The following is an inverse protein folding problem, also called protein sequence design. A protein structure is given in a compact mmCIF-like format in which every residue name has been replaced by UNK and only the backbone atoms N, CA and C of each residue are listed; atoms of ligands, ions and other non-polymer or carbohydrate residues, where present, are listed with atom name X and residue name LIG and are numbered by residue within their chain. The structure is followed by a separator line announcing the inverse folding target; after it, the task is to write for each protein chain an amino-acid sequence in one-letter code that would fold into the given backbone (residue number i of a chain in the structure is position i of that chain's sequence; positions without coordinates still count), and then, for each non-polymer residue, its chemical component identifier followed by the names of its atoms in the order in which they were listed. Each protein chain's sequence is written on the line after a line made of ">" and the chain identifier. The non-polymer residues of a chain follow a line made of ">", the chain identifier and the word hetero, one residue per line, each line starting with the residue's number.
data_IF_164133727268
#
_entry.id   IF_164133727268
#
_cell.length_a   1.000
_cell.length_b   1.000
_cell.length_c   1.000
_cell.angle_alpha   90.00
_cell.angle_beta   90.00
_cell.angle_gamma   90.00
#
_symmetry.space_group_name_H-M   'P 1'
#
loop_
_entity.id
_entity.type
_entity.pdbx_description
1 polymer ?
#
# COMPACT_ATOMS: atom_id res chain seq x y z
N UNK A 1 -3.96 42.72 16.81
CA UNK A 1 -4.50 41.13 15.77
C UNK A 1 -3.25 41.33 14.73
N UNK A 2 -2.75 42.59 13.93
CA UNK A 2 -1.99 42.68 12.74
C UNK A 2 -0.49 41.94 13.31
N UNK A 3 0.01 42.27 14.55
CA UNK A 3 1.42 41.97 14.58
C UNK A 3 1.63 40.73 14.73
N UNK A 4 0.36 39.69 15.19
CA UNK A 4 1.08 38.55 15.45
C UNK A 4 0.24 37.80 13.93
N UNK A 5 -0.04 38.38 13.48
CA UNK A 5 0.00 37.79 11.69
C UNK A 5 1.35 38.56 10.97
N UNK A 6 1.83 39.15 10.89
CA UNK A 6 2.92 39.44 10.63
C UNK A 6 4.30 38.48 11.17
N UNK A 7 4.87 38.02 12.41
CA UNK A 7 4.76 37.41 12.75
C UNK A 7 4.70 35.84 12.32
N UNK A 8 3.74 35.45 12.06
CA UNK A 8 3.29 34.06 11.53
C UNK A 8 3.74 34.17 10.37
N UNK A 9 3.68 35.35 9.83
CA UNK A 9 4.20 35.29 8.06
C UNK A 9 5.98 35.45 7.85
N UNK A 10 6.11 36.04 9.11
CA UNK A 10 7.69 36.28 8.37
C UNK A 10 7.96 34.26 9.03
N UNK A 11 7.85 33.75 9.68
CA UNK A 11 8.03 32.74 9.90
C UNK A 11 7.70 31.89 8.80
N UNK A 12 6.54 31.84 8.30
CA UNK A 12 6.51 30.62 7.23
C UNK A 12 7.48 31.15 6.13
N UNK A 13 7.45 32.36 5.63
CA UNK A 13 8.92 33.22 4.71
C UNK A 13 10.56 32.06 5.38
N UNK A 14 10.80 31.95 6.43
CA UNK A 14 11.88 31.32 6.88
C UNK A 14 11.88 30.20 6.57
N UNK A 15 10.77 29.49 7.00
CA UNK A 15 10.94 28.15 6.75
C UNK A 15 11.11 27.47 5.53
N UNK A 16 9.77 28.26 4.49
CA UNK A 16 9.61 28.40 2.73
C UNK A 16 11.36 28.50 2.11
N UNK A 17 12.13 29.55 3.18
CA UNK A 17 13.35 29.91 2.43
C UNK A 17 14.32 28.67 2.84
N UNK A 18 14.15 28.11 3.96
CA UNK A 18 15.04 27.03 4.82
C UNK A 18 15.08 25.75 4.12
N UNK A 19 13.37 25.44 3.40
CA UNK A 19 13.21 24.28 2.68
C UNK A 19 13.47 24.58 1.10
N UNK A 20 13.78 25.63 1.04
CA UNK A 20 14.07 25.64 -1.07
C UNK A 20 16.07 25.84 -0.70
N UNK A 21 16.63 25.79 0.53
CA UNK A 21 18.05 25.86 0.61
C UNK A 21 18.18 24.40 0.77
N UNK A 22 17.24 23.65 2.18
CA UNK A 22 17.18 22.14 1.64
C UNK A 22 17.63 21.32 0.13
N UNK A 23 15.79 21.60 -0.25
CA UNK A 23 15.64 21.11 -1.74
C UNK A 23 16.58 21.49 -2.74
N UNK A 24 17.49 22.07 -2.63
CA UNK A 24 18.74 22.95 -3.10
C UNK A 24 19.29 21.68 -4.33
N UNK A 25 19.89 20.68 -3.37
CA UNK A 25 20.71 19.87 -4.11
C UNK A 25 19.85 18.31 -5.02
N UNK A 26 18.54 18.62 -4.57
CA UNK A 26 17.65 17.77 -6.01
C UNK A 26 18.12 18.37 -7.15
N UNK A 27 18.34 16.90 -8.06
CA UNK A 27 18.66 17.02 -9.26
C UNK A 27 17.36 18.01 -10.12
N UNK A 28 17.45 18.93 -11.19
CA UNK A 28 16.10 19.50 -11.55
C UNK A 28 15.74 18.36 -12.56
N UNK A 29 14.10 17.88 -12.40
CA UNK A 29 13.56 17.47 -13.19
C UNK A 29 14.08 16.65 -14.70
N UNK A 30 14.25 17.76 -15.53
CA UNK A 30 15.04 17.45 -16.63
C UNK A 30 16.22 16.72 -16.77
N UNK A 31 17.39 16.37 -16.04
CA UNK A 31 18.25 15.55 -15.50
C UNK A 31 18.12 14.62 -15.11
N UNK A 32 16.88 13.68 -14.46
CA UNK A 32 16.62 12.66 -14.75
C UNK A 32 16.71 11.53 -15.65
N UNK A 33 16.47 11.83 -16.75
CA UNK A 33 16.54 10.90 -17.91
C UNK A 33 18.23 10.98 -18.50
N UNK A 34 18.71 11.72 -17.81
CA UNK A 34 20.39 11.36 -18.14
C UNK A 34 21.15 10.28 -17.79
N UNK A 35 20.24 9.36 -16.93
CA UNK A 35 20.79 8.10 -16.66
C UNK A 35 19.96 6.78 -17.69
N UNK A 36 21.30 5.98 -18.33
CA UNK A 36 20.17 4.79 -19.18
C UNK A 36 19.76 3.48 -18.19
N UNK A 37 20.27 3.95 -16.71
CA UNK A 37 19.32 2.50 -15.98
C UNK A 37 17.30 3.31 -16.32
N UNK A 38 17.18 4.46 -15.56
CA UNK A 38 15.94 5.01 -15.82
C UNK A 38 15.22 5.19 -16.62
N UNK A 39 15.87 5.92 -17.81
CA UNK A 39 15.18 5.60 -19.30
C UNK A 39 14.91 4.34 -19.63
N UNK A 40 15.38 3.01 -19.47
CA UNK A 40 15.31 1.73 -19.68
C UNK A 40 13.92 0.95 -18.73
N UNK A 41 14.13 1.28 -17.33
CA UNK A 41 13.16 1.13 -16.79
C UNK A 41 12.08 2.43 -16.80
N UNK A 42 11.45 3.02 -16.72
CA UNK A 42 10.33 4.26 -17.42
C UNK A 42 10.11 4.14 -18.88
N UNK A 43 10.70 3.21 -19.63
CA UNK A 43 10.45 3.07 -21.19
C UNK A 43 10.02 1.48 -21.02
N UNK A 44 10.30 0.53 -20.12
CA UNK A 44 9.66 -0.52 -19.68
C UNK A 44 8.48 -0.36 -18.91
N UNK A 45 8.26 0.67 -18.26
CA UNK A 45 7.07 0.72 -17.25
C UNK A 45 5.87 1.57 -18.14
N UNK A 46 6.29 2.37 -19.12
CA UNK A 46 5.32 3.10 -20.11
C UNK A 46 4.41 2.30 -20.31
N UNK A 47 5.27 0.63 -21.35
CA UNK A 47 4.57 -0.12 -21.67
C UNK A 47 3.69 -1.17 -20.78
N UNK A 48 3.57 -0.80 -19.68
CA UNK A 48 3.15 -1.69 -18.74
C UNK A 48 2.12 -1.51 -17.82
N UNK A 49 0.71 -0.68 -18.31
CA UNK A 49 -0.05 -0.21 -17.12
C UNK A 49 -0.35 -1.04 -16.10
N UNK A 50 -0.44 -1.84 -15.77
CA UNK A 50 -0.70 -3.01 -14.61
C UNK A 50 0.12 -2.40 -13.77
N UNK A 51 1.16 -2.04 -14.10
CA UNK A 51 1.86 -2.22 -13.07
C UNK A 51 2.00 -0.74 -11.70
N UNK A 52 0.75 0.40 -12.28
CA UNK A 52 0.71 1.43 -11.69
C UNK A 52 -1.16 1.20 -11.62
N UNK A 53 -1.67 -0.09 -12.08
CA UNK A 53 -3.07 0.03 -12.20
C UNK A 53 -3.83 -0.62 -10.39
N UNK A 54 -4.93 0.33 -9.67
CA UNK A 54 -5.18 0.02 -8.65
C UNK A 54 -6.57 -1.27 -8.52
N UNK A 55 -6.61 -1.11 -9.85
CA UNK A 55 -7.69 -2.76 -10.15
C UNK A 55 -7.01 -3.78 -9.50
N UNK A 56 -8.14 -4.35 -8.89
CA UNK A 56 -8.41 -5.60 -7.99
C UNK A 56 -7.66 -6.98 -8.43
N UNK A 57 -7.87 -7.18 -9.65
CA UNK A 57 -6.71 -7.74 -10.62
C UNK A 57 -5.65 -7.75 -10.44
N UNK A 58 -4.71 -6.58 -10.45
CA UNK A 58 -3.23 -6.54 -10.13
C UNK A 58 -2.86 -6.60 -8.45
N UNK A 59 -3.80 -5.60 -7.63
CA UNK A 59 -3.50 -5.38 -6.38
C UNK A 59 -3.59 -6.85 -5.75
N UNK A 60 -4.15 -7.57 -5.96
CA UNK A 60 -4.49 -8.85 -5.29
C UNK A 60 -3.38 -9.64 -5.42
N UNK A 61 -2.49 -10.03 -6.06
CA UNK A 61 -1.45 -10.82 -6.71
C UNK A 61 -0.33 -10.13 -5.74
N UNK A 62 -0.24 -8.88 -5.99
CA UNK A 62 0.72 -7.79 -5.28
C UNK A 62 0.30 -7.72 -3.46
N UNK A 63 -0.38 -7.75 -3.18
CA UNK A 63 -0.12 -7.92 -1.56
C UNK A 63 -0.10 -9.88 -1.32
N UNK A 64 -0.35 -10.71 -2.10
CA UNK A 64 0.07 -12.05 -1.56
C UNK A 64 1.58 -12.31 -1.63
N UNK A 65 2.14 -12.05 -2.99
CA UNK A 65 3.54 -11.69 -3.19
C UNK A 65 4.36 -11.00 -2.72
N UNK A 66 3.82 -9.52 -2.47
CA UNK A 66 4.71 -9.13 -2.02
C UNK A 66 5.30 -9.08 -0.22
N UNK A 67 3.15 -9.38 0.21
CA UNK A 67 3.93 -10.27 1.92
C UNK A 67 4.40 -10.77 1.93
N UNK A 68 4.71 -12.08 0.82
CA UNK A 68 5.74 -13.25 1.18
C UNK A 68 6.95 -12.67 0.96
N UNK A 69 7.52 -11.52 -0.03
CA UNK A 69 8.97 -11.07 -0.04
C UNK A 69 9.25 -9.96 1.01
N UNK A 70 8.12 -9.30 1.87
CA UNK A 70 8.46 -8.76 2.72
C UNK A 70 8.82 -9.03 3.67
N UNK A 71 8.61 -10.70 4.39
CA UNK A 71 8.97 -11.20 5.55
C UNK A 71 9.95 -12.51 5.10
N UNK A 72 9.97 -12.66 3.92
CA UNK A 72 11.51 -13.72 3.73
C UNK A 72 12.76 -12.99 4.25
N UNK A 73 13.93 -13.87 4.56
CA UNK A 73 14.85 -13.14 4.71
C UNK A 73 16.00 -12.60 3.63
N UNK A 74 15.06 -11.92 2.73
CA UNK A 74 15.87 -10.55 1.64
C UNK A 74 16.44 -9.56 1.70
N UNK A 75 16.61 -9.10 2.96
CA UNK A 75 16.76 -7.80 3.14
C UNK A 75 18.02 -7.36 2.27
N UNK A 76 17.70 -6.26 1.90
CA UNK A 76 18.90 -5.39 0.90
C UNK A 76 18.56 -5.68 -0.70
N UNK A 77 17.61 -7.26 -1.24
CA UNK A 77 17.85 -7.20 -2.48
C UNK A 77 16.23 -7.12 -2.97
N UNK A 78 14.95 -7.26 -1.51
CA UNK A 78 14.08 -7.70 -1.31
C UNK A 78 13.00 -6.57 -2.71
N UNK A 79 14.00 -5.46 -2.93
CA UNK A 79 13.12 -4.46 -3.83
C UNK A 79 13.04 -5.22 -5.02
N UNK A 80 14.66 -5.40 -5.82
CA UNK A 80 14.79 -5.82 -7.04
C UNK A 80 13.55 -7.21 -7.11
N UNK A 81 13.82 -8.19 -6.30
CA UNK A 81 12.27 -9.53 -5.99
C UNK A 81 11.44 -8.88 -6.22
N UNK A 82 10.65 -7.94 -5.78
CA UNK A 82 9.60 -7.22 -5.85
C UNK A 82 9.07 -6.79 -7.10
N UNK A 83 10.41 -6.39 -8.05
CA UNK A 83 10.30 -5.58 -9.25
C UNK A 83 10.32 -6.72 -10.00
N UNK A 84 10.95 -7.96 -10.03
CA UNK A 84 10.68 -9.24 -10.79
C UNK A 84 9.52 -9.78 -10.56
N UNK A 85 8.86 -9.94 -9.23
CA UNK A 85 7.22 -10.55 -8.66
C UNK A 85 6.49 -9.55 -9.60
N UNK A 86 6.26 -8.67 -9.28
CA UNK A 86 5.34 -7.63 -10.15
C UNK A 86 5.17 -8.07 -11.61
N UNK A 87 6.49 -7.86 -12.78
CA UNK A 87 6.96 -8.57 -13.77
C UNK A 87 6.25 -9.97 -14.12
N UNK A 88 6.43 -10.95 -13.20
CA UNK A 88 6.13 -12.37 -13.35
C UNK A 88 4.80 -12.33 -13.38
N UNK A 89 4.27 -11.76 -12.33
CA UNK A 89 2.53 -11.82 -11.80
C UNK A 89 1.82 -10.89 -12.16
N UNK A 90 2.23 -10.33 -13.49
CA UNK A 90 1.82 -9.25 -13.66
C UNK A 90 1.14 -7.86 -12.65
N UNK A 91 1.80 -7.85 -11.17
CA UNK A 91 0.64 -7.40 -10.27
C UNK A 91 1.20 -5.93 -9.79
N UNK A 92 0.56 -4.97 -9.36
CA UNK A 92 0.87 -3.70 -9.22
C UNK A 92 2.05 -3.89 -7.98
N UNK A 93 2.98 -2.80 -8.70
CA UNK A 93 4.79 -2.41 -8.62
C UNK A 93 4.50 -1.75 -7.11
N UNK A 94 3.45 -0.78 -7.14
CA UNK A 94 3.47 0.40 -6.26
C UNK A 94 3.13 -0.04 -4.63
N UNK A 95 1.96 -1.04 -4.67
CA UNK A 95 1.67 -2.00 -4.15
C UNK A 95 2.88 -2.70 -3.24
N UNK A 96 3.73 -3.48 -4.22
CA UNK A 96 4.80 -4.43 -3.63
C UNK A 96 5.97 -3.66 -3.22
N UNK A 97 6.30 -2.58 -3.54
CA UNK A 97 7.26 -1.54 -3.05
C UNK A 97 6.67 -1.01 -1.70
N UNK A 98 5.66 -0.84 -1.64
CA UNK A 98 5.07 -0.51 -0.21
C UNK A 98 5.05 -1.33 1.13
N UNK A 99 5.06 -2.41 0.33
CA UNK A 99 4.94 -3.59 1.79
C UNK A 99 6.46 -4.24 2.14
N UNK A 100 7.25 -3.65 1.15
CA UNK A 100 8.88 -3.76 1.28
C UNK A 100 8.95 -2.79 2.57
N UNK A 101 8.60 -1.55 2.78
CA UNK A 101 8.96 -0.71 3.94
C UNK A 101 8.32 -1.42 4.90
N UNK A 102 7.45 -2.35 5.38
CA UNK A 102 6.96 -3.20 6.56
C UNK A 102 8.91 -3.56 7.05
N UNK A 103 9.69 -3.93 6.28
CA UNK A 103 11.19 -4.63 6.76
C UNK A 103 11.59 -3.37 6.65
N UNK A 104 12.42 -3.10 7.77
CA UNK A 104 13.10 -1.80 8.40
C UNK A 104 13.96 -2.43 9.16
N UNK A 105 15.30 -1.51 9.39
CA UNK A 105 16.15 -1.84 9.97
C UNK A 105 15.92 -2.05 11.87
N UNK A 106 14.69 -1.35 12.00
CA UNK A 106 14.00 -1.29 13.48
C UNK A 106 13.52 -2.66 13.49
N UNK A 107 12.40 -3.22 12.12
CA UNK A 107 11.34 -4.07 12.42
C UNK A 107 12.47 -5.01 11.53
N UNK A 108 13.01 -5.46 11.37
CA UNK A 108 13.91 -6.95 10.81
C UNK A 108 14.18 -8.10 11.92
N UNK A 109 14.77 -7.39 13.37
CA UNK A 109 15.19 -7.90 14.09
C UNK A 109 13.49 -9.11 14.71
N UNK A 110 12.68 -8.38 15.00
CA UNK A 110 11.91 -8.79 15.60
C UNK A 110 10.62 -9.82 14.58
N UNK A 111 10.67 -9.16 12.98
CA UNK A 111 9.95 -10.06 11.75
C UNK A 111 10.87 -11.17 11.81
N UNK A 112 11.83 -11.29 12.05
CA UNK A 112 12.69 -12.39 11.49
C UNK A 112 12.63 -13.41 12.62
N UNK A 113 12.74 -12.67 13.79
CA UNK A 113 12.57 -14.06 15.02
C UNK A 113 11.14 -14.51 15.31
N UNK A 114 9.94 -14.18 14.80
CA UNK A 114 8.74 -13.88 14.68
C UNK A 114 8.62 -15.69 13.83
N UNK A 115 9.18 -15.14 12.03
CA UNK A 115 8.79 -15.71 11.69
C UNK A 115 9.50 -17.01 10.99
N UNK A 116 10.78 -17.03 12.01
CA UNK A 116 11.71 -18.21 12.20
C UNK A 116 11.50 -18.88 13.11
N UNK A 117 10.50 -18.27 14.68
CA UNK A 117 9.96 -19.61 15.73
C UNK A 117 8.63 -20.36 14.58
N UNK A 118 7.69 -19.23 14.12
CA UNK A 118 6.09 -19.88 13.33
C UNK A 118 7.29 -21.41 12.21
N UNK A 119 7.81 -21.19 11.89
CA UNK A 119 8.15 -22.13 10.63
C UNK A 119 9.00 -23.09 11.48
N UNK A 120 9.68 -22.80 12.16
CA UNK A 120 10.14 -24.25 13.66
C UNK A 120 9.14 -25.01 13.88
N UNK A 121 8.64 -24.39 14.11
CA UNK A 121 7.36 -25.07 15.11
C UNK A 121 6.32 -26.21 13.94
N UNK A 122 5.89 -25.37 12.71
CA UNK A 122 5.60 -25.61 11.85
C UNK A 122 6.06 -27.28 11.16
N UNK A 123 7.71 -26.78 10.98
CA UNK A 123 8.57 -27.94 10.41
C UNK A 123 8.60 -28.96 11.54
N UNK A 124 8.40 -28.68 12.82
CA UNK A 124 8.40 -29.45 13.64
C UNK A 124 7.14 -30.69 13.88
N UNK A 125 6.02 -29.71 14.12
CA UNK A 125 4.45 -30.25 13.66
C UNK A 125 4.17 -31.43 13.07
N UNK A 126 5.18 -31.15 11.67
CA UNK A 126 5.09 -31.83 10.40
C UNK A 126 6.13 -32.83 10.21
N UNK A 127 7.13 -33.25 11.38
CA UNK A 127 8.36 -33.82 11.05
C UNK A 127 9.00 -33.76 9.97
N UNK A 128 9.15 -32.85 9.41
CA UNK A 128 9.79 -32.32 8.26
C UNK A 128 11.11 -32.36 8.85
N UNK A 129 12.19 -32.25 8.14
CA UNK A 129 13.66 -31.83 8.05
C UNK A 129 14.56 -31.53 9.19
N UNK A 130 13.98 -33.01 10.36
CA UNK A 130 14.49 -33.59 11.89
C UNK A 130 15.84 -33.84 11.47
N UNK A 131 16.21 -34.39 10.21
CA UNK A 131 17.78 -34.68 9.84
C UNK A 131 18.61 -34.11 9.69
N UNK A 132 17.93 -32.85 9.24
CA UNK A 132 18.96 -31.37 9.02
C UNK A 132 19.74 -31.19 10.13
N UNK A 133 21.29 -30.47 9.64
CA UNK A 133 21.43 -29.79 10.31
C UNK A 133 20.94 -29.03 11.32
N UNK A 134 21.37 -28.35 12.70
CA UNK A 134 20.59 -27.54 13.29
C UNK A 134 20.19 -25.84 12.28
N UNK A 135 21.64 -25.73 11.79
CA UNK A 135 21.85 -24.15 11.28
C UNK A 135 20.50 -23.92 9.91
N UNK A 136 20.82 -25.03 9.10
CA UNK A 136 19.85 -25.70 7.83
C UNK A 136 18.51 -25.71 8.36
N UNK A 137 18.18 -26.29 9.21
CA UNK A 137 16.71 -26.85 9.95
C UNK A 137 16.46 -25.24 10.12
N UNK A 138 17.01 -24.23 10.96
CA UNK A 138 17.07 -23.17 11.59
C UNK A 138 16.40 -21.94 10.21
N UNK A 139 17.66 -22.11 9.04
CA UNK A 139 17.11 -21.07 7.93
C UNK A 139 16.20 -21.62 7.16
N UNK A 140 15.73 -23.08 6.70
CA UNK A 140 14.72 -23.08 6.21
C UNK A 140 13.33 -22.87 7.28
N UNK A 141 13.17 -22.91 8.65
CA UNK A 141 12.61 -22.69 9.10
C UNK A 141 12.14 -21.02 8.96
N UNK A 142 12.91 -20.15 8.86
CA UNK A 142 13.32 -18.73 8.27
C UNK A 142 12.16 -18.43 7.54
N UNK A 143 12.45 -19.10 6.34
CA UNK A 143 11.53 -19.09 4.73
C UNK A 143 10.17 -19.67 5.12
N UNK A 144 9.80 -20.87 5.63
CA UNK A 144 8.87 -21.74 5.83
C UNK A 144 7.73 -20.23 6.67
N UNK A 145 8.01 -20.61 7.54
CA UNK A 145 7.36 -19.18 8.55
C UNK A 145 7.41 -17.62 7.77
N UNK A 146 8.59 -17.47 6.92
CA UNK A 146 8.54 -16.32 6.23
C UNK A 146 7.04 -15.83 5.24
N UNK A 147 7.09 -17.74 4.67
CA UNK A 147 5.85 -17.57 3.54
C UNK A 147 4.54 -17.67 4.01
N UNK A 148 4.37 -18.42 5.26
CA UNK A 148 2.85 -18.69 5.57
C UNK A 148 2.76 -17.67 6.36
N UNK A 149 3.47 -16.98 7.05
CA UNK A 149 3.01 -15.99 7.74
C UNK A 149 2.60 -14.73 6.55
N UNK A 150 3.34 -14.39 5.64
CA UNK A 150 3.27 -13.26 4.30
C UNK A 150 2.10 -13.52 3.88
N UNK A 151 1.95 -14.86 3.82
CA UNK A 151 0.49 -15.81 2.77
C UNK A 151 -0.68 -15.25 3.84
N UNK A 152 -0.20 -15.60 5.18
CA UNK A 152 -1.57 -15.38 6.57
C UNK A 152 -1.85 -13.87 6.37
N UNK A 153 -0.62 -12.65 6.37
CA UNK A 153 -1.15 -11.18 6.49
C UNK A 153 -1.37 -10.69 5.31
N UNK A 154 -1.28 -11.47 4.41
CA UNK A 154 -2.27 -10.99 2.93
C UNK A 154 -3.75 -11.49 2.88
N UNK A 155 -3.92 -12.10 3.03
CA UNK A 155 -5.12 -13.32 3.32
C UNK A 155 -5.80 -11.90 4.52
N UNK A 156 -5.23 -11.84 5.15
CA UNK A 156 -5.67 -11.27 6.44
C UNK A 156 -6.16 -9.86 5.90
N UNK A 157 -5.54 -9.17 5.23
CA UNK A 157 -5.83 -7.51 4.21
C UNK A 157 -6.60 -7.87 3.49
N UNK A 158 -6.46 -9.05 2.27
CA UNK A 158 -7.61 -9.12 1.20
C UNK A 158 -9.38 -9.76 1.80
N UNK A 159 -9.25 -9.91 3.36
CA UNK A 159 -10.53 -10.45 3.95
C UNK A 159 -11.37 -9.05 4.71
N UNK A 160 -10.36 -8.51 5.02
CA UNK A 160 -10.24 -7.17 5.73
C UNK A 160 -11.09 -5.69 4.46
N UNK A 161 -9.94 -6.11 3.09
CA UNK A 161 -10.74 -4.90 2.20
C UNK A 161 -12.49 -5.83 2.03
N UNK A 162 -12.43 -7.19 1.94
CA UNK A 162 -13.63 -7.39 1.20
C UNK A 162 -14.40 -7.40 1.84
N UNK A 163 -14.38 -7.29 3.39
CA UNK A 163 -15.62 -6.65 4.42
C UNK A 163 -15.80 -5.56 4.36
N UNK A 164 -14.93 -4.38 4.17
CA UNK A 164 -14.99 -3.02 4.13
C UNK A 164 -15.88 -3.07 3.02
N UNK A 165 -15.12 -3.20 1.78
CA UNK A 165 -16.06 -3.17 0.77
C UNK A 165 -17.10 -3.55 0.36
N UNK A 166 -18.12 -4.58 1.24
CA UNK A 166 -19.15 -5.25 1.35
C UNK A 166 -19.92 -4.54 2.07
N UNK A 167 -19.66 -3.78 3.34
CA UNK A 167 -19.94 -2.71 4.03
C UNK A 167 -20.64 -1.56 3.47
N UNK A 168 -19.10 -0.89 2.54
CA UNK A 168 -19.78 -0.04 1.72
C UNK A 168 -20.74 -0.02 0.53
N UNK A 169 -21.00 -1.20 0.05
CA UNK A 169 -21.74 -1.19 -0.94
C UNK A 169 -23.43 -1.71 0.00
N UNK A 170 -23.33 -2.14 1.11
CA UNK A 170 -24.56 -2.12 1.55
C UNK A 170 -25.15 -0.59 2.23
N UNK A 171 -23.82 0.30 2.76
CA UNK A 171 -24.31 1.55 3.32
C UNK A 171 -24.74 2.55 1.78
N UNK A 172 -23.97 2.27 0.61
CA UNK A 172 -24.60 2.68 -0.64
C UNK A 172 -25.96 2.67 -1.26
N UNK A 173 -26.14 1.33 -0.50
CA UNK A 173 -27.88 0.68 -1.50
C UNK A 173 -28.75 1.61 -0.40
N UNK A 174 -28.31 1.66 1.08
CA UNK A 174 -29.35 2.03 1.51
C UNK A 174 -29.72 3.82 1.52
N UNK A 175 -28.24 4.52 1.20
CA UNK A 175 -28.30 5.66 0.46
C UNK A 175 -28.77 6.44 -0.72
N UNK A 176 -28.53 5.25 -1.43
CA UNK A 176 -29.48 5.39 -3.17
C UNK A 176 -30.58 5.41 -2.71
N UNK A 177 -31.45 4.43 -2.05
CA UNK A 177 -33.14 4.39 -1.80
C UNK A 177 -33.11 5.66 -0.84
N UNK A 178 -32.69 5.87 -0.04
CA UNK A 178 -33.23 7.31 0.89
C UNK A 178 -33.47 8.72 -0.19
N UNK A 179 -32.50 8.59 -1.39
CA UNK A 179 -32.44 9.79 -2.09
C UNK A 179 -33.41 9.63 -2.94
N UNK A 180 -34.06 8.34 -3.44
CA UNK A 180 -34.78 7.92 -4.46
C UNK A 180 -36.05 8.15 -4.01
N UNK A 181 -36.44 7.63 -2.42
CA UNK A 181 -37.24 8.57 -1.91
C UNK A 181 -37.81 10.09 -1.40
N UNK A 182 -36.88 10.65 -1.53
CA UNK A 182 -36.49 12.13 -1.48
C UNK A 182 -37.23 12.72 -3.04
N UNK A 183 -36.74 12.28 -3.99
CA UNK A 183 -36.67 12.94 -5.35
C UNK A 183 -38.70 12.21 -5.73
N UNK A 184 -38.63 10.94 -5.02
CA UNK A 184 -40.51 10.47 -5.55
C UNK A 184 -41.02 11.37 -4.78
N UNK A 185 -40.83 11.73 -3.71
CA UNK A 185 -41.37 12.84 -2.89
C UNK A 185 -41.76 13.98 -3.43
N UNK A 186 -40.26 14.57 -3.90
CA UNK A 186 -40.52 15.79 -4.53
C UNK A 186 -41.20 15.90 -5.83
N UNK A 187 -41.12 14.88 -6.33
CA UNK A 187 -41.89 14.80 -7.79
C UNK A 187 -43.48 14.48 -7.38
N UNK A 188 -43.70 13.76 -6.37
CA UNK A 188 -45.28 14.08 -5.95
C UNK A 188 -45.87 15.33 -5.62
N UNK A 189 -45.10 16.46 -5.04
CA UNK A 189 -45.77 17.51 -4.57
C UNK A 189 -44.87 18.41 -5.03
N UNK A 190 -44.78 18.62 -6.47
CA UNK A 190 -44.03 19.89 -7.23
C UNK A 190 -44.64 21.17 -6.44
N UNK A 191 -45.42 21.44 -6.50
CA UNK A 191 -46.07 22.85 -6.00
C UNK A 191 -45.76 23.42 -4.15
N UNK A 192 -44.77 23.07 -3.81
CA UNK A 192 -44.82 23.50 -2.32
C UNK A 192 -43.42 24.52 -2.18
N UNK A 193 -43.11 24.52 -3.21
CA UNK A 193 -41.78 25.36 -3.32
C UNK A 193 -42.25 26.97 -3.80
N UNK A 194 -42.96 27.18 -4.27
CA UNK A 194 -43.31 28.27 -5.39
C UNK A 194 -44.38 29.40 -4.17
N UNK A 195 -44.19 29.34 -3.26
CA UNK A 195 -45.39 30.03 -2.30
C UNK A 195 -44.64 30.91 -1.39
N UNK A 196 -43.29 30.91 -0.83
CA UNK A 196 -42.83 31.47 0.18
C UNK A 196 -42.19 32.66 -0.23
N UNK A 197 -42.05 33.54 -1.46
CA UNK A 197 -41.27 34.45 -1.80
C UNK A 197 -42.44 35.75 -1.71
N UNK A 198 -43.06 35.76 -1.83
CA UNK A 198 -44.63 36.92 -2.17
C UNK A 198 -45.26 36.95 -0.92
N UNK A 199 -44.32 37.22 0.24
CA UNK A 199 -45.40 37.83 1.55
C UNK A 199 -44.14 38.52 2.32
N UNK A 200 -43.76 40.01 2.11
CA UNK A 200 -42.57 40.61 3.14
C UNK A 200 -42.34 42.21 2.63
#
# INVERSE_FOLDING_TARGET
>A
MSEEYERHFRELLARRRRLRKLLRPLPRRANIRRYPVIKRFAEMASKRPYLWSFKREQVVPALYVGGVISLLPLYGVQFLAALGAALLFRANLTVLIALQFITNPFTIVPIYAFTGWVGVELMQLMGVGAELPKPVFIANGLIVGGIVVGLGTALFCDLVWRFLAWEARVFKAKYLEHRRRVEQARQAHPGSESGSESGG
#
